data_IF_598610274363
#
_entry.id   IF_598610274363
#
_cell.length_a   1.000
_cell.length_b   1.000
_cell.length_c   1.000
_cell.angle_alpha   90.00
_cell.angle_beta   90.00
_cell.angle_gamma   90.00
#
_symmetry.space_group_name_H-M   'P 1'
#
loop_
_entity.id
_entity.type
_entity.pdbx_description
1 polymer ?
#
# COMPACT_ATOMS: atom_id res chain seq x y z
N UNK A 1 -22.54 16.23 -26.45
CA UNK A 1 -22.16 17.45 -27.84
C UNK A 1 -21.48 18.37 -27.04
N UNK A 2 -19.95 18.59 -27.18
CA UNK A 2 -19.58 19.84 -26.25
C UNK A 2 -19.32 20.89 -26.77
N UNK A 3 -20.13 22.24 -26.32
CA UNK A 3 -20.20 23.56 -27.06
C UNK A 3 -18.01 23.74 -27.01
N UNK A 4 -17.92 24.00 -28.27
CA UNK A 4 -16.50 24.43 -28.27
C UNK A 4 -16.15 25.85 -27.71
N UNK A 5 -15.22 25.95 -26.46
CA UNK A 5 -15.28 27.78 -25.96
C UNK A 5 -14.57 28.63 -26.83
N UNK A 6 -15.18 29.55 -26.82
CA UNK A 6 -14.68 30.81 -27.30
C UNK A 6 -13.48 31.65 -27.32
N UNK A 7 -12.65 30.82 -26.62
CA UNK A 7 -11.70 31.64 -25.79
C UNK A 7 -10.37 32.02 -26.93
N UNK A 8 -10.17 33.08 -27.39
CA UNK A 8 -9.37 33.26 -28.46
C UNK A 8 -7.38 33.02 -27.82
N UNK A 9 -7.44 32.45 -26.17
CA UNK A 9 -6.06 32.69 -25.63
C UNK A 9 -6.39 32.07 -24.25
N UNK A 10 -5.48 31.00 -24.84
CA UNK A 10 -5.60 30.15 -23.32
C UNK A 10 -4.03 30.82 -22.89
N UNK A 11 -4.58 30.75 -21.02
CA UNK A 11 -3.28 31.01 -20.54
C UNK A 11 -2.59 30.00 -20.01
N UNK A 12 -1.61 29.54 -19.98
CA UNK A 12 -0.53 28.52 -19.71
C UNK A 12 0.39 29.30 -18.52
N UNK A 13 0.31 30.41 -18.26
CA UNK A 13 1.30 30.76 -17.08
C UNK A 13 0.86 30.75 -15.75
N UNK A 14 1.55 30.33 -14.75
CA UNK A 14 0.99 30.64 -13.39
C UNK A 14 0.60 31.93 -12.79
N UNK A 15 -0.57 32.03 -12.34
CA UNK A 15 -0.63 32.92 -11.89
C UNK A 15 0.34 33.70 -11.04
N UNK A 16 0.34 35.21 -11.04
CA UNK A 16 1.49 36.62 -10.12
C UNK A 16 0.90 35.53 -8.62
N UNK A 17 0.18 35.38 -8.26
CA UNK A 17 -0.46 34.92 -6.58
C UNK A 17 0.88 33.24 -6.73
N UNK A 18 0.95 32.52 -7.91
CA UNK A 18 1.91 31.48 -7.13
C UNK A 18 3.47 32.19 -6.96
N UNK A 19 3.95 33.04 -7.56
CA UNK A 19 5.00 33.65 -7.09
C UNK A 19 4.74 34.56 -5.18
N UNK A 20 3.81 35.33 -5.27
CA UNK A 20 3.62 35.74 -3.84
C UNK A 20 3.48 34.57 -2.83
N UNK A 21 2.79 33.53 -3.62
CA UNK A 21 2.75 32.50 -2.30
C UNK A 21 4.26 31.62 -2.03
N UNK A 22 5.28 32.14 -3.10
CA UNK A 22 6.33 31.20 -3.21
C UNK A 22 6.31 30.01 -3.50
N UNK A 23 5.58 29.71 -4.47
CA UNK A 23 5.01 28.14 -5.01
C UNK A 23 6.28 27.70 -6.21
N UNK A 24 7.37 27.17 -5.88
CA UNK A 24 7.95 26.22 -6.56
C UNK A 24 8.19 25.22 -7.36
N UNK A 25 7.65 25.35 -8.88
CA UNK A 25 7.13 23.91 -9.60
C UNK A 25 8.31 22.73 -9.49
N UNK A 26 7.57 21.47 -9.54
CA UNK A 26 8.60 20.67 -9.13
C UNK A 26 8.97 20.04 -10.11
N UNK A 27 10.52 19.56 -10.02
CA UNK A 27 11.15 19.20 -11.25
C UNK A 27 10.78 18.22 -12.41
N UNK A 28 10.96 18.05 -13.37
CA UNK A 28 10.14 17.34 -14.52
C UNK A 28 10.75 15.95 -13.70
N UNK A 29 11.38 15.69 -13.14
CA UNK A 29 11.74 14.04 -12.71
C UNK A 29 11.10 14.15 -11.76
N UNK A 30 10.52 15.06 -10.83
CA UNK A 30 9.49 14.52 -9.70
C UNK A 30 8.03 14.74 -10.24
N UNK A 31 7.69 14.81 -10.80
CA UNK A 31 6.60 15.23 -11.79
C UNK A 31 6.43 13.63 -12.20
N UNK A 32 7.32 13.44 -13.13
CA UNK A 32 7.38 12.20 -13.92
C UNK A 32 7.17 10.78 -12.87
N UNK A 33 7.89 10.61 -11.47
CA UNK A 33 7.93 10.33 -10.61
C UNK A 33 6.18 10.21 -9.76
N UNK A 34 5.82 11.37 -10.05
CA UNK A 34 4.85 11.51 -9.18
C UNK A 34 3.41 10.71 -9.72
N UNK A 35 3.45 10.68 -11.60
CA UNK A 35 2.92 10.04 -12.03
C UNK A 35 2.93 8.43 -12.05
N UNK A 36 4.14 8.02 -11.86
CA UNK A 36 3.93 6.81 -11.48
C UNK A 36 3.25 6.16 -10.20
N UNK A 37 2.53 4.92 -10.76
CA UNK A 37 1.42 4.15 -10.02
C UNK A 37 1.88 3.84 -9.06
N UNK A 38 3.97 2.93 -9.37
CA UNK A 38 4.56 2.53 -8.17
C UNK A 38 5.06 3.18 -7.38
N UNK A 39 5.06 4.75 -7.67
CA UNK A 39 6.72 5.64 -7.28
C UNK A 39 7.74 5.07 -7.41
N UNK A 40 7.97 4.44 -8.56
CA UNK A 40 8.83 4.17 -9.60
C UNK A 40 9.16 4.77 -10.84
N UNK A 41 10.47 5.35 -11.47
CA UNK A 41 10.71 5.70 -12.62
C UNK A 41 10.67 4.32 -13.50
N UNK A 42 10.35 3.59 -14.51
CA UNK A 42 10.41 2.41 -15.41
C UNK A 42 11.61 2.76 -16.05
N UNK A 43 13.11 2.15 -16.60
CA UNK A 43 14.03 2.24 -17.10
C UNK A 43 13.46 2.54 -18.54
N UNK A 44 13.82 3.76 -19.24
CA UNK A 44 13.02 4.84 -20.57
C UNK A 44 11.61 5.45 -19.82
N UNK A 45 11.14 5.54 -18.66
CA UNK A 45 10.15 6.40 -18.19
C UNK A 45 10.38 7.84 -19.01
N UNK A 46 11.92 7.87 -19.17
CA UNK A 46 11.70 9.84 -19.48
C UNK A 46 10.86 9.43 -21.24
N UNK A 47 10.41 8.77 -21.71
CA UNK A 47 9.61 9.32 -22.98
C UNK A 47 8.26 9.91 -23.32
N UNK A 48 8.01 11.04 -22.46
CA UNK A 48 7.30 11.65 -23.13
C UNK A 48 8.15 13.05 -23.49
N UNK A 49 8.19 13.39 -24.88
CA UNK A 49 9.28 13.71 -25.75
C UNK A 49 10.23 15.04 -24.98
N UNK A 50 11.35 15.32 -24.69
CA UNK A 50 12.02 16.35 -23.72
C UNK A 50 12.05 17.32 -23.78
N UNK A 51 10.83 17.96 -24.47
CA UNK A 51 10.48 19.24 -25.03
C UNK A 51 8.99 19.15 -23.87
N UNK A 52 8.09 18.64 -23.98
CA UNK A 52 6.94 18.67 -23.66
C UNK A 52 6.70 18.46 -22.01
N UNK A 53 8.15 17.91 -21.18
CA UNK A 53 7.75 18.22 -19.71
C UNK A 53 8.48 19.39 -19.62
N UNK A 54 9.60 19.96 -20.02
CA UNK A 54 9.87 21.52 -20.48
C UNK A 54 9.50 22.37 -20.61
N UNK A 55 8.69 22.48 -21.58
CA UNK A 55 7.79 23.39 -22.34
C UNK A 55 6.46 23.97 -21.30
N UNK A 56 7.22 25.24 -21.06
CA UNK A 56 6.19 26.11 -20.25
C UNK A 56 4.44 26.24 -20.83
N UNK A 57 4.33 25.89 -21.97
CA UNK A 57 3.09 25.48 -22.70
C UNK A 57 2.47 23.91 -22.50
N UNK A 58 3.12 23.74 -21.77
CA UNK A 58 2.86 22.23 -20.91
C UNK A 58 1.53 22.13 -20.31
N UNK A 59 -0.25 22.18 -20.91
CA UNK A 59 -1.06 22.04 -19.77
C UNK A 59 -0.70 20.00 -19.20
N UNK A 60 -1.51 20.76 -18.25
CA UNK A 60 -1.62 21.51 -17.01
C UNK A 60 -0.75 22.59 -16.44
N UNK A 61 -0.48 23.17 -15.92
CA UNK A 61 0.58 23.76 -15.03
C UNK A 61 -0.55 24.14 -13.88
N UNK A 62 0.25 24.01 -12.78
CA UNK A 62 -0.60 24.02 -10.99
C UNK A 62 -1.10 25.73 -11.16
N UNK A 63 -2.15 25.48 -11.31
CA UNK A 63 -2.50 27.34 -11.27
C UNK A 63 -3.18 27.08 -9.74
N UNK A 64 -1.82 28.37 -9.50
CA UNK A 64 -1.92 28.66 -7.82
C UNK A 64 -3.20 29.87 -8.06
N UNK A 65 -4.78 29.67 -7.12
CA UNK A 65 -5.22 30.94 -7.24
C UNK A 65 -5.49 31.26 -5.83
N UNK A 66 -5.55 32.66 -5.63
CA UNK A 66 -5.73 33.25 -4.05
C UNK A 66 -6.62 32.62 -3.22
N UNK A 67 -6.25 31.88 -2.14
CA UNK A 67 -7.03 31.52 -1.16
C UNK A 67 -7.49 30.02 -1.77
N UNK A 68 -6.48 29.46 -2.56
CA UNK A 68 -6.77 27.66 -2.90
C UNK A 68 -5.55 27.32 -1.66
N UNK A 69 -5.75 25.88 -1.09
CA UNK A 69 -4.53 25.96 -0.62
C UNK A 69 -3.41 25.51 -0.80
N UNK A 70 -2.99 25.23 -1.99
CA UNK A 70 -1.63 25.54 -2.58
C UNK A 70 -0.97 27.06 -2.46
N UNK A 71 -1.97 28.10 -2.42
CA UNK A 71 -1.58 28.99 -2.13
C UNK A 71 -1.38 29.70 -0.57
N UNK A 72 -2.00 29.15 0.15
CA UNK A 72 -1.95 28.71 1.95
C UNK A 72 -0.45 27.86 1.80
N UNK A 73 -0.57 26.83 1.49
CA UNK A 73 0.37 25.63 1.95
C UNK A 73 1.38 25.59 1.15
N UNK A 74 1.84 26.71 0.26
CA UNK A 74 3.05 26.26 -0.83
C UNK A 74 4.15 25.23 -0.79
N UNK A 75 4.43 24.60 0.33
CA UNK A 75 5.42 23.66 0.97
C UNK A 75 4.92 22.38 0.59
N UNK A 76 3.50 22.18 1.19
CA UNK A 76 3.05 21.08 0.96
C UNK A 76 3.39 20.14 -0.36
N UNK A 77 3.72 19.37 -0.06
CA UNK A 77 4.25 18.50 -1.36
C UNK A 77 2.77 17.72 -1.81
N UNK A 78 2.71 18.24 -3.30
CA UNK A 78 1.16 17.56 -3.76
C UNK A 78 1.33 16.18 -3.82
N UNK A 79 -0.02 15.72 -4.07
CA UNK A 79 -0.38 14.35 -3.90
C UNK A 79 0.06 13.41 -5.28
N UNK A 80 0.54 12.24 -4.90
CA UNK A 80 0.92 10.95 -5.91
C UNK A 80 0.39 10.67 -6.36
N UNK A 81 0.33 9.85 -7.52
CA UNK A 81 -0.37 8.58 -8.33
C UNK A 81 -0.02 7.67 -7.39
N UNK A 82 0.77 7.53 -7.04
CA UNK A 82 1.22 5.98 -5.55
C UNK A 82 0.14 6.37 -4.47
N UNK A 83 -0.01 7.58 -4.00
CA UNK A 83 -0.39 8.06 -2.80
C UNK A 83 -1.97 7.64 -3.06
N UNK A 84 -2.74 8.36 -4.29
CA UNK A 84 -3.93 7.89 -4.18
C UNK A 84 -3.99 6.57 -4.45
N UNK A 85 -3.57 5.43 -5.02
CA UNK A 85 -4.02 4.32 -5.77
C UNK A 85 -3.96 3.85 -3.62
N UNK A 86 -2.58 3.95 -2.98
CA UNK A 86 -2.62 3.56 -1.91
C UNK A 86 -3.74 4.05 -1.15
N UNK A 87 -4.59 5.07 -1.11
CA UNK A 87 -5.94 4.94 -0.26
C UNK A 87 -6.44 4.15 -1.22
N UNK A 88 -7.17 3.84 -2.58
CA UNK A 88 -8.07 3.72 -2.41
C UNK A 88 -8.04 2.32 -2.37
N UNK A 89 -6.92 1.61 -2.49
CA UNK A 89 -6.45 0.36 -1.92
C UNK A 89 -6.55 0.29 -0.31
N UNK A 90 -6.95 1.15 0.40
CA UNK A 90 -6.95 0.61 1.63
C UNK A 90 -8.23 0.94 2.24
N UNK A 91 -9.04 1.83 1.38
CA UNK A 91 -10.71 1.54 1.01
C UNK A 91 -11.27 0.55 1.13
N UNK A 92 -10.37 -0.07 -0.38
CA UNK A 92 -11.22 -1.52 -0.66
C UNK A 92 -10.81 -2.42 0.72
N UNK A 93 -9.31 -2.63 0.79
CA UNK A 93 -9.71 -3.16 2.33
C UNK A 93 -10.26 -3.10 3.80
N UNK A 94 -10.58 -1.85 3.82
CA UNK A 94 -11.63 -1.60 4.95
C UNK A 94 -13.27 -2.22 4.87
N UNK A 95 -13.32 -1.83 3.56
CA UNK A 95 -14.59 -2.43 3.05
C UNK A 95 -14.71 -3.66 2.71
N UNK A 96 -13.47 -4.71 2.85
CA UNK A 96 -13.81 -6.11 2.75
C UNK A 96 -13.25 -6.40 3.84
N UNK A 97 -13.16 -5.89 5.30
CA UNK A 97 -13.18 -6.39 6.55
C UNK A 97 -14.32 -5.82 7.26
N UNK A 98 -15.21 -4.37 6.78
CA UNK A 98 -16.57 -4.42 7.14
C UNK A 98 -17.48 -5.25 6.88
N UNK A 99 -17.40 -5.86 5.27
CA UNK A 99 -18.11 -6.97 5.16
C UNK A 99 -17.97 -8.71 5.62
N UNK A 100 -16.56 -8.25 6.40
CA UNK A 100 -16.86 -10.10 7.28
C UNK A 100 -17.66 -10.25 8.39
N UNK A 101 -17.88 -11.42 8.94
CA UNK A 101 -18.80 -11.43 10.05
C UNK A 101 -17.59 -11.16 10.93
N UNK A 102 -18.07 -10.79 12.25
CA UNK A 102 -17.00 -10.18 13.56
C UNK A 102 -16.81 -11.43 13.64
N UNK A 103 -16.05 -12.44 14.32
CA UNK A 103 -15.48 -13.49 15.10
C UNK A 103 -15.30 -12.97 16.15
N UNK A 104 -15.96 -13.13 17.81
CA UNK A 104 -15.77 -13.22 18.89
C UNK A 104 -15.07 -14.17 19.36
N UNK A 105 -13.85 -13.66 19.95
CA UNK A 105 -13.03 -14.91 20.32
C UNK A 105 -13.17 -14.93 21.85
N UNK A 106 -14.10 -15.55 22.72
CA UNK A 106 -14.45 -15.74 24.39
C UNK A 106 -12.79 -16.32 24.07
N UNK A 107 -11.94 -16.18 25.62
CA UNK A 107 -11.00 -17.05 26.28
C UNK A 107 -11.63 -18.23 26.43
N UNK A 108 -10.97 -18.83 27.07
CA UNK A 108 -11.05 -20.05 27.85
C UNK A 108 -11.67 -19.59 29.25
N UNK A 109 -12.57 -20.45 29.82
CA UNK A 109 -13.03 -19.67 31.28
C UNK A 109 -11.94 -19.49 32.13
N UNK A 110 -11.18 -18.81 32.85
CA UNK A 110 -10.36 -18.86 33.82
C UNK A 110 -10.70 -19.91 34.80
N UNK A 111 -10.00 -21.12 34.91
CA UNK A 111 -9.88 -22.08 36.07
C UNK A 111 -9.26 -21.83 37.01
N UNK A 112 -9.75 -21.11 37.87
CA UNK A 112 -8.69 -21.28 39.48
C UNK A 112 -8.62 -22.44 39.97
N UNK A 113 -8.95 -23.77 39.41
CA UNK A 113 -8.68 -24.65 39.74
C UNK A 113 -8.95 -26.22 38.71
N UNK A 114 -7.64 -26.66 38.33
CA UNK A 114 -7.11 -27.61 37.24
C UNK A 114 -7.61 -28.91 38.27
N UNK A 115 -8.21 -30.06 38.18
CA UNK A 115 -8.51 -31.62 38.93
C UNK A 115 -7.05 -32.18 38.43
N UNK A 116 -6.52 -32.54 39.09
CA UNK A 116 -4.87 -33.22 39.46
C UNK A 116 -5.34 -34.16 37.71
N UNK A 117 -5.82 -35.03 37.92
CA UNK A 117 -6.25 -35.91 36.63
C UNK A 117 -5.64 -35.04 35.07
N UNK A 118 -6.13 -33.75 35.14
CA UNK A 118 -6.36 -32.42 33.85
C UNK A 118 -4.71 -32.17 34.02
N UNK A 119 -3.75 -31.53 34.93
CA UNK A 119 -2.74 -31.44 35.39
C UNK A 119 -1.67 -32.56 34.90
N UNK A 120 -2.03 -33.73 34.50
CA UNK A 120 -1.08 -34.35 34.13
C UNK A 120 -0.85 -34.51 32.48
N UNK A 121 -2.26 -34.03 31.97
CA UNK A 121 -2.47 -33.77 30.69
C UNK A 121 -1.68 -32.58 30.38
N UNK A 122 -1.18 -31.69 30.76
CA UNK A 122 -0.90 -30.13 30.78
C UNK A 122 0.45 -30.15 29.87
N UNK A 123 1.62 -31.23 30.64
CA UNK A 123 2.91 -31.51 29.95
C UNK A 123 2.20 -32.97 29.09
N UNK A 124 3.11 -32.70 27.92
CA UNK A 124 3.56 -33.36 26.87
C UNK A 124 4.17 -34.43 27.33
N UNK A 125 3.70 -36.00 27.48
CA UNK A 125 4.81 -36.47 28.15
C UNK A 125 5.56 -37.21 26.25
N UNK A 126 6.96 -36.38 26.88
CA UNK A 126 7.77 -36.93 25.49
C UNK A 126 8.28 -37.61 26.18
N UNK A 127 7.94 -38.32 25.52
CA UNK A 127 9.00 -40.47 25.23
C UNK A 127 10.55 -39.85 25.35
N UNK A 128 11.47 -40.17 26.43
CA UNK A 128 12.64 -39.84 26.53
C UNK A 128 13.56 -40.37 25.13
N UNK A 129 13.06 -41.01 24.24
CA UNK A 129 12.98 -41.14 23.00
C UNK A 129 14.23 -40.28 22.67
N UNK A 130 14.91 -39.99 23.45
CA UNK A 130 16.62 -39.72 22.88
C UNK A 130 16.70 -38.92 21.66
N UNK A 131 17.20 -37.22 22.21
CA UNK A 131 17.52 -36.59 21.40
C UNK A 131 18.70 -36.79 20.62
N UNK A 132 19.04 -38.14 19.90
CA UNK A 132 20.04 -38.24 18.73
C UNK A 132 19.37 -37.81 17.67
N UNK A 133 20.09 -36.51 17.33
CA UNK A 133 19.58 -35.79 16.15
C UNK A 133 18.07 -35.74 15.76
N UNK A 134 17.71 -33.99 16.51
CA UNK A 134 17.35 -33.27 15.84
C UNK A 134 18.14 -32.47 14.91
N UNK A 135 18.93 -32.89 13.58
CA UNK A 135 19.30 -32.29 12.72
C UNK A 135 18.91 -30.98 12.75
N UNK A 136 19.51 -29.69 12.51
CA UNK A 136 18.88 -28.76 12.70
C UNK A 136 18.56 -28.76 10.94
N UNK A 137 16.92 -28.63 10.80
CA UNK A 137 15.85 -28.67 9.92
C UNK A 137 16.53 -27.25 8.92
N UNK A 138 17.53 -27.33 8.08
CA UNK A 138 18.08 -26.39 6.93
C UNK A 138 17.20 -26.58 6.08
N UNK A 139 15.87 -26.18 5.87
CA UNK A 139 15.08 -26.31 4.71
C UNK A 139 15.04 -25.01 4.54
N UNK A 140 14.92 -25.13 2.76
CA UNK A 140 14.90 -23.81 1.88
C UNK A 140 13.76 -23.56 2.47
N UNK A 141 12.80 -22.11 1.75
CA UNK A 141 11.68 -21.41 2.36
C UNK A 141 10.46 -22.04 1.09
N UNK A 142 11.47 -22.96 0.07
CA UNK A 142 10.49 -23.59 -0.90
C UNK A 142 10.06 -25.03 -0.28
N UNK A 143 10.77 -25.82 0.44
CA UNK A 143 10.45 -27.28 0.64
C UNK A 143 9.72 -26.57 1.93
N UNK A 144 9.56 -25.64 2.73
CA UNK A 144 8.77 -25.37 4.18
C UNK A 144 7.25 -25.08 3.35
N UNK A 145 7.01 -24.22 2.53
CA UNK A 145 6.16 -24.59 1.54
C UNK A 145 5.66 -25.60 1.19
N UNK A 146 5.99 -26.38 0.63
CA UNK A 146 5.52 -27.53 0.12
C UNK A 146 4.93 -28.21 1.01
N UNK A 147 5.23 -28.49 2.13
CA UNK A 147 5.15 -29.34 3.38
C UNK A 147 4.05 -28.52 3.94
N UNK A 148 4.04 -27.37 3.83
CA UNK A 148 2.54 -26.64 4.19
C UNK A 148 1.25 -26.65 3.04
N UNK A 149 1.55 -27.01 2.13
CA UNK A 149 0.52 -26.99 1.14
C UNK A 149 -0.22 -28.57 1.27
N UNK A 150 0.92 -29.57 1.50
CA UNK A 150 0.80 -31.36 1.62
C UNK A 150 -0.22 -30.99 3.01
N UNK A 151 0.34 -30.87 4.11
CA UNK A 151 -0.62 -30.33 5.55
C UNK A 151 -1.69 -29.70 5.30
N UNK A 152 -1.61 -28.83 4.54
CA UNK A 152 -3.23 -28.01 4.08
C UNK A 152 -3.76 -29.34 3.56
N UNK A 153 -3.66 -29.85 2.55
CA UNK A 153 -4.21 -30.74 1.52
C UNK A 153 -4.95 -31.61 2.66
N UNK A 154 -4.10 -32.50 3.40
CA UNK A 154 -4.23 -33.78 3.67
C UNK A 154 -5.24 -33.90 4.77
N UNK A 155 -5.26 -32.85 5.68
CA UNK A 155 -5.83 -32.04 6.99
C UNK A 155 -6.82 -31.38 6.64
N UNK A 156 -7.55 -31.01 5.90
CA UNK A 156 -8.59 -30.38 4.97
C UNK A 156 -9.51 -31.75 4.63
N UNK A 157 -8.71 -32.49 3.99
CA UNK A 157 -9.68 -33.44 3.56
C UNK A 157 -10.38 -34.79 5.01
N UNK A 158 -9.29 -34.79 6.06
CA UNK A 158 -10.10 -35.18 7.17
C UNK A 158 -11.12 -34.98 8.03
N UNK A 159 -11.72 -33.66 7.52
CA UNK A 159 -12.50 -33.27 8.40
C UNK A 159 -13.97 -33.08 7.63
N UNK A 160 -14.43 -34.04 6.51
CA UNK A 160 -15.60 -34.21 5.77
C UNK A 160 -16.10 -35.35 6.38
#
# INVERSE_FOLDING_TARGET
>A
MSDSCSHQTVYVNCSSAAADAGFVRPSPEERTLAMSKTGRLARGAYLAKEDAINDDQTFPRPLALPGDHLSEHPREQGQSCKDWFAIEATQRRQQAISSRNPVYLYGPPSLEYLPEEMQSSINPILSQVVALGLERWTWTLKQYRQLFLYLRAYFITMLN
#
